data_IF_457764365456
#
_entry.id   IF_457764365456
#
_cell.length_a   1.000
_cell.length_b   1.000
_cell.length_c   1.000
_cell.angle_alpha   90.00
_cell.angle_beta   90.00
_cell.angle_gamma   90.00
#
_symmetry.space_group_name_H-M   'P 1'
#
loop_
_entity.id
_entity.type
_entity.pdbx_description
1 polymer ?
#
# COMPACT_ATOMS: atom_id res chain seq x y z
N UNK A 1 46.99 17.05 3.21
CA UNK A 1 45.50 17.12 3.89
C UNK A 1 44.76 17.24 2.37
N UNK A 2 44.41 15.88 2.21
CA UNK A 2 43.07 15.86 1.26
C UNK A 2 42.65 13.90 0.79
N UNK A 3 42.07 13.69 1.72
CA UNK A 3 41.64 12.50 2.25
C UNK A 3 39.93 12.31 1.37
N UNK A 4 39.74 11.73 0.38
CA UNK A 4 38.66 11.84 -0.57
C UNK A 4 37.67 10.51 0.30
N UNK A 5 35.93 11.46 0.30
CA UNK A 5 35.09 10.08 0.35
C UNK A 5 35.01 8.87 0.76
N UNK A 6 33.92 8.87 2.08
CA UNK A 6 33.18 7.76 2.65
C UNK A 6 32.05 8.28 2.90
N UNK A 7 30.93 7.82 1.58
CA UNK A 7 29.69 8.11 2.09
C UNK A 7 28.99 6.64 2.95
N UNK A 8 28.93 6.47 3.59
CA UNK A 8 28.08 5.37 4.32
C UNK A 8 26.75 5.48 3.60
N UNK A 9 27.08 4.31 3.03
CA UNK A 9 25.79 3.70 2.06
C UNK A 9 25.21 2.90 2.79
N UNK A 10 24.00 3.75 3.77
CA UNK A 10 22.93 3.04 4.44
C UNK A 10 22.29 1.88 4.00
N UNK A 11 21.91 0.97 4.74
CA UNK A 11 21.70 -0.41 4.00
C UNK A 11 20.78 -0.33 2.88
N UNK A 12 20.83 -0.85 1.75
CA UNK A 12 19.93 -0.61 0.46
C UNK A 12 19.08 -1.62 0.69
N UNK A 13 17.68 -1.17 0.85
CA UNK A 13 16.89 -1.79 0.94
C UNK A 13 16.30 -2.48 -0.05
N UNK A 14 16.88 -3.64 -0.10
CA UNK A 14 16.39 -4.35 -1.25
C UNK A 14 14.71 -4.66 -1.48
N UNK A 15 14.44 -3.48 -2.66
CA UNK A 15 12.93 -3.85 -2.58
C UNK A 15 12.47 -5.54 -3.09
N UNK A 16 12.53 -6.64 -2.59
CA UNK A 16 12.12 -7.85 -2.22
C UNK A 16 10.89 -7.39 -3.58
N UNK A 17 10.72 -7.83 -5.19
CA UNK A 17 9.77 -7.51 -6.27
C UNK A 17 8.37 -7.91 -4.92
N UNK A 18 7.19 -8.11 -5.18
CA UNK A 18 6.53 -8.92 -3.93
C UNK A 18 5.81 -9.74 -4.94
N UNK A 19 6.16 -11.27 -4.43
CA UNK A 19 5.87 -12.21 -5.30
C UNK A 19 4.71 -12.84 -4.94
N UNK A 20 3.79 -12.53 -4.25
CA UNK A 20 2.53 -12.44 -3.88
C UNK A 20 1.72 -12.03 -4.79
N UNK A 21 0.50 -12.03 -5.53
CA UNK A 21 -0.33 -11.50 -6.14
C UNK A 21 -1.31 -10.41 -5.35
N UNK A 22 -1.34 -10.62 -3.94
CA UNK A 22 -2.14 -10.21 -3.51
C UNK A 22 -0.79 -9.24 -2.46
N UNK A 23 -1.38 -8.11 -1.52
CA UNK A 23 -0.72 -7.21 -0.51
C UNK A 23 -1.44 -6.98 0.80
N UNK A 24 -1.55 -7.01 1.75
CA UNK A 24 -1.64 -6.98 2.90
C UNK A 24 -1.51 -5.20 2.96
N UNK A 25 -2.65 -4.22 3.39
CA UNK A 25 -2.70 -3.01 3.82
C UNK A 25 -3.16 -2.79 5.58
N UNK A 26 -2.67 -2.20 6.18
CA UNK A 26 -3.33 -1.41 7.78
C UNK A 26 -3.81 -0.49 7.60
N UNK A 27 -4.99 -0.18 7.73
CA UNK A 27 -5.87 0.78 7.30
C UNK A 27 -6.30 1.31 8.63
N UNK A 28 -5.71 2.47 9.42
CA UNK A 28 -6.35 2.73 11.16
C UNK A 28 -6.44 1.97 12.14
N UNK A 29 -5.62 0.51 11.56
CA UNK A 29 -5.52 -0.53 12.60
C UNK A 29 -6.50 -1.96 12.12
N UNK A 30 -6.90 -1.78 10.55
CA UNK A 30 -7.87 -2.66 10.48
C UNK A 30 -7.26 -3.05 8.97
N UNK A 31 -7.28 -4.48 9.06
CA UNK A 31 -5.96 -5.29 7.93
C UNK A 31 -6.90 -5.68 6.72
N UNK A 32 -6.41 -5.19 5.54
CA UNK A 32 -7.47 -5.29 4.54
C UNK A 32 -6.23 -6.37 3.51
N UNK A 33 -6.81 -7.28 3.24
CA UNK A 33 -5.47 -7.96 1.73
C UNK A 33 -6.40 -7.61 0.56
N UNK A 34 -5.66 -7.67 -0.15
CA UNK A 34 -6.25 -7.42 -1.83
C UNK A 34 -5.59 -7.94 -3.02
N UNK A 35 -6.24 -8.26 -3.96
CA UNK A 35 -5.04 -8.40 -5.31
C UNK A 35 -4.32 -7.50 -5.71
N UNK A 36 -3.08 -6.86 -6.20
CA UNK A 36 -1.85 -6.35 -6.86
C UNK A 36 -3.28 -5.24 -8.12
N UNK A 37 -3.67 -6.38 -8.54
CA UNK A 37 -4.45 -5.74 -9.62
C UNK A 37 -5.98 -5.07 -9.50
N UNK A 38 -6.52 -5.01 -8.23
CA UNK A 38 -7.27 -4.43 -7.74
C UNK A 38 -7.37 -3.04 -7.08
N UNK A 39 -6.38 -2.93 -6.88
CA UNK A 39 -5.43 -1.71 -6.43
C UNK A 39 -5.14 -0.84 -7.36
N UNK A 40 -4.53 -1.61 -8.15
CA UNK A 40 -3.89 -0.82 -9.00
C UNK A 40 -4.89 -0.78 -10.65
N UNK A 41 -6.32 -0.53 -10.48
CA UNK A 41 -7.22 -0.45 -10.88
C UNK A 41 -7.84 0.79 -11.62
N UNK A 42 -6.95 1.97 -10.77
CA UNK A 42 -6.82 3.35 -11.20
C UNK A 42 -5.43 3.72 -11.32
N UNK A 43 -4.39 3.82 -12.52
CA UNK A 43 -3.52 4.11 -12.97
C UNK A 43 -3.11 5.77 -12.05
N UNK A 44 -1.75 5.44 -11.33
CA UNK A 44 -1.77 7.11 -11.14
C UNK A 44 -2.44 7.12 -9.44
N UNK A 45 -3.10 6.57 -9.29
CA UNK A 45 -3.87 6.56 -7.63
C UNK A 45 -2.82 5.85 -6.57
N UNK A 46 -2.68 6.65 -5.61
CA UNK A 46 -2.34 5.90 -4.41
C UNK A 46 -2.07 4.93 -4.34
N UNK A 47 -3.35 4.17 -4.28
CA UNK A 47 -3.04 2.20 -4.31
C UNK A 47 -2.46 1.95 -5.33
N UNK A 48 -2.44 2.52 -6.56
CA UNK A 48 -1.57 1.79 -7.62
C UNK A 48 -0.23 1.72 -7.26
N UNK A 49 0.40 2.68 -6.73
CA UNK A 49 1.65 3.15 -6.53
C UNK A 49 2.23 2.26 -5.28
N UNK A 50 1.42 2.05 -4.56
CA UNK A 50 1.89 1.50 -3.25
C UNK A 50 1.15 -0.50 -3.76
N UNK A 51 0.37 -0.62 -4.54
CA UNK A 51 0.76 -2.18 -5.07
C UNK A 51 1.51 -2.44 -6.11
N UNK A 52 2.24 -1.03 -6.97
CA UNK A 52 3.21 -1.41 -7.64
C UNK A 52 4.77 -1.74 -7.08
N UNK A 53 4.69 -0.82 -5.73
CA UNK A 53 6.02 -1.31 -5.18
C UNK A 53 6.74 0.61 -5.88
N UNK A 54 6.14 1.05 -6.05
CA UNK A 54 6.82 2.91 -7.03
C UNK A 54 7.06 3.50 -6.08
N UNK A 55 6.09 3.55 -5.00
CA UNK A 55 5.96 4.51 -3.79
C UNK A 55 6.77 4.10 -2.28
N UNK A 56 7.51 4.41 -2.10
CA UNK A 56 8.64 3.34 -0.68
C UNK A 56 6.89 3.58 0.31
N UNK A 57 6.53 3.09 0.80
CA UNK A 57 6.10 2.77 2.16
C UNK A 57 6.52 3.46 3.41
N UNK A 58 5.87 4.77 3.35
CA UNK A 58 6.45 5.41 4.46
C UNK A 58 6.43 5.03 6.21
N UNK A 59 5.17 4.39 6.14
CA UNK A 59 4.65 4.13 7.25
C UNK A 59 4.30 2.39 6.93
N UNK A 60 4.87 1.55 8.03
CA UNK A 60 4.19 -0.06 7.83
C UNK A 60 3.98 -0.37 9.66
N UNK A 61 3.28 -1.40 9.95
CA UNK A 61 2.57 -1.33 10.96
C UNK A 61 4.07 -2.38 11.56
N UNK A 62 3.71 -3.53 12.79
CA UNK A 62 4.65 -4.02 13.62
C UNK A 62 5.01 -5.33 12.56
N UNK A 63 3.90 -5.58 11.55
CA UNK A 63 3.95 -6.81 10.86
C UNK A 63 4.79 -6.44 9.36
N UNK A 64 5.11 -4.64 9.28
CA UNK A 64 5.55 -4.90 7.77
C UNK A 64 4.48 -4.10 6.89
N UNK A 65 3.06 -4.70 6.96
CA UNK A 65 2.06 -4.29 6.20
C UNK A 65 2.10 -2.57 5.70
N UNK A 66 1.71 -2.38 4.70
CA UNK A 66 1.46 -0.73 4.83
C UNK A 66 0.94 -0.30 5.68
N UNK A 67 0.70 1.11 6.02
CA UNK A 67 0.10 2.02 7.00
C UNK A 67 -0.65 3.05 6.41
N UNK A 68 -1.98 3.16 6.16
CA UNK A 68 -2.51 3.91 5.97
C UNK A 68 -3.48 4.74 7.32
N UNK A 69 -3.08 6.07 7.23
CA UNK A 69 -3.77 6.83 8.22
C UNK A 69 -5.30 7.23 7.75
N UNK A 70 -6.06 6.42 8.03
CA UNK A 70 -7.96 6.16 7.34
C UNK A 70 -8.92 5.41 8.37
N UNK A 71 -9.83 5.85 8.06
CA UNK A 71 -10.77 5.16 8.84
C UNK A 71 -11.12 3.76 7.62
N UNK A 72 -11.04 2.17 8.82
CA UNK A 72 -11.14 1.38 8.22
C UNK A 72 -12.44 0.70 7.77
N UNK A 73 -13.55 0.99 8.54
CA UNK A 73 -14.48 0.71 8.12
C UNK A 73 -15.09 1.21 6.92
N UNK A 74 -14.53 2.84 6.56
CA UNK A 74 -14.47 3.31 5.05
C UNK A 74 -13.89 2.95 3.98
N UNK A 75 -13.14 2.35 4.38
CA UNK A 75 -11.83 2.16 3.70
C UNK A 75 -12.51 0.60 2.72
N UNK A 76 -12.89 -0.06 3.51
CA UNK A 76 -14.25 -1.37 3.04
C UNK A 76 -14.96 -0.77 1.68
N UNK A 77 -14.94 0.43 1.78
CA UNK A 77 -16.47 0.75 0.49
C UNK A 77 -14.84 0.89 -0.75
N UNK A 78 -13.92 1.68 -0.45
CA UNK A 78 -13.64 1.92 -1.40
C UNK A 78 -12.66 0.55 -2.13
N UNK A 79 -12.23 -0.44 -1.58
CA UNK A 79 -11.71 -1.73 -1.74
C UNK A 79 -12.97 -2.50 -2.55
N UNK A 80 -14.21 -2.11 -1.92
CA UNK A 80 -15.62 -2.87 -2.99
C UNK A 80 -15.69 -2.30 -4.24
N UNK A 81 -15.50 -0.59 -4.31
CA UNK A 81 -15.56 -0.06 -5.82
C UNK A 81 -15.00 -0.78 -6.39
N UNK A 82 -13.15 -0.62 -6.03
CA UNK A 82 -12.13 -1.37 -6.84
C UNK A 82 -12.20 -2.53 -7.51
N UNK A 83 -13.18 -3.84 -6.50
CA UNK A 83 -13.72 -5.18 -7.26
C UNK A 83 -14.68 -4.47 -8.13
N UNK A 84 -15.41 -4.12 -7.76
CA UNK A 84 -16.97 -3.91 -8.69
C UNK A 84 -17.04 -2.84 -10.19
N UNK A 85 -16.57 -1.58 -9.09
CA UNK A 85 -16.77 -0.61 -9.96
C UNK A 85 -18.04 0.13 -9.70
N UNK A 86 -18.41 -0.40 -8.49
CA UNK A 86 -20.00 0.00 -8.05
C UNK A 86 -19.76 1.14 -6.85
N UNK A 87 -20.11 1.70 -6.46
CA UNK A 87 -20.45 2.50 -5.45
C UNK A 87 -21.83 1.68 -4.43
N UNK A 88 -21.33 0.93 -3.02
CA UNK A 88 -22.31 0.31 -3.07
C UNK A 88 -22.68 1.09 -1.66
N UNK A 89 -23.81 1.54 -1.55
CA UNK A 89 -24.18 2.70 -0.35
C UNK A 89 -24.42 2.15 0.96
N UNK A 90 -24.00 3.10 1.76
CA UNK A 90 -24.11 2.68 3.24
C UNK A 90 -24.96 2.19 3.69
N UNK A 91 -26.25 3.02 2.97
CA UNK A 91 -27.81 2.34 3.47
C UNK A 91 -28.68 1.33 2.39
N UNK A 92 -28.69 0.53 2.91
CA UNK A 92 -29.85 -0.19 1.88
C UNK A 92 -30.89 -0.70 3.35
N UNK A 93 -31.35 -0.13 3.34
CA UNK A 93 -33.23 -0.20 4.28
C UNK A 93 -34.08 -0.80 3.02
#
# INVERSE_FOLDING_TARGET
GKQMDLAAKGPSKSFKKPSSGTITLNVGGFLYTAHRTTLAKHQGSFLEELANGKKPVQHTDSMGNPFIDRDGPVFRHVLNYLRTGELQPIFTI
#
